data_IF_250517007510
#
_entry.id   IF_250517007510
#
_cell.length_a   1.000
_cell.length_b   1.000
_cell.length_c   1.000
_cell.angle_alpha   90.00
_cell.angle_beta   90.00
_cell.angle_gamma   90.00
#
_symmetry.space_group_name_H-M   'P 1'
#
loop_
_entity.id
_entity.type
_entity.pdbx_description
1 polymer ?
#
# COMPACT_ATOMS: atom_id res chain seq x y z
N UNK A 1 -24.49 18.05 5.42
CA UNK A 1 -24.28 16.83 5.08
C UNK A 1 -22.98 16.01 5.08
N UNK A 2 -23.30 15.08 5.92
CA UNK A 2 -22.46 14.02 5.95
C UNK A 2 -21.31 13.92 5.00
N UNK A 3 -20.10 14.08 4.93
CA UNK A 3 -19.02 14.21 3.62
C UNK A 3 -19.00 12.66 3.38
N UNK A 4 -19.14 12.11 1.91
CA UNK A 4 -18.72 10.99 1.72
C UNK A 4 -17.52 10.24 1.16
N UNK A 5 -16.32 10.63 2.09
CA UNK A 5 -15.31 10.18 2.22
C UNK A 5 -14.86 9.56 3.24
N UNK A 6 -14.35 8.30 2.69
CA UNK A 6 -13.18 7.55 3.20
C UNK A 6 -11.82 7.58 3.02
N UNK A 7 -10.98 8.38 4.50
CA UNK A 7 -9.46 8.86 4.41
C UNK A 7 -8.86 7.80 4.09
N UNK A 8 -7.62 7.90 3.17
CA UNK A 8 -6.72 6.75 2.41
C UNK A 8 -6.15 6.42 3.29
N UNK A 9 -5.94 4.64 4.15
CA UNK A 9 -5.20 4.14 4.74
C UNK A 9 -3.70 4.14 4.03
N UNK A 10 -2.51 4.62 4.80
CA UNK A 10 -1.46 4.80 3.74
C UNK A 10 -0.62 3.99 4.92
N UNK A 11 -0.13 3.27 4.81
CA UNK A 11 1.18 2.14 5.76
C UNK A 11 2.25 3.25 5.83
N UNK A 12 2.35 3.26 7.46
CA UNK A 12 3.77 3.71 8.30
C UNK A 12 4.74 2.92 8.21
N UNK A 13 5.92 2.77 7.94
CA UNK A 13 6.52 1.45 8.19
C UNK A 13 7.49 1.53 9.19
N UNK A 14 7.54 2.86 9.97
CA UNK A 14 8.14 3.64 10.96
C UNK A 14 7.71 2.77 12.69
N UNK A 15 6.52 2.69 12.34
CA UNK A 15 5.59 1.94 13.60
C UNK A 15 4.58 0.82 12.86
N UNK A 16 4.70 0.04 11.78
CA UNK A 16 4.18 -0.90 11.29
C UNK A 16 2.55 -1.21 11.56
N UNK A 17 2.04 0.48 10.80
CA UNK A 17 0.82 0.29 11.40
C UNK A 17 0.08 1.23 10.00
N UNK A 18 -1.23 1.33 9.78
CA UNK A 18 -2.03 1.92 9.13
C UNK A 18 -2.29 3.48 9.60
N UNK A 19 -1.85 4.70 9.03
CA UNK A 19 -2.48 6.31 9.59
C UNK A 19 -3.28 6.39 8.27
N UNK A 20 -5.03 6.70 8.53
CA UNK A 20 -5.70 7.42 7.54
C UNK A 20 -5.20 8.91 7.41
N UNK A 21 -5.17 8.89 5.92
CA UNK A 21 -4.96 10.32 5.16
C UNK A 21 -5.91 10.95 4.29
N UNK A 22 -6.20 11.91 4.84
CA UNK A 22 -7.30 12.94 3.87
C UNK A 22 -5.96 13.69 2.79
N UNK A 23 -6.38 13.18 1.30
CA UNK A 23 -5.74 13.94 0.22
C UNK A 23 -6.26 15.21 -0.30
N UNK A 24 -7.35 15.32 0.56
CA UNK A 24 -8.26 16.55 -0.10
C UNK A 24 -7.81 17.98 -0.10
N UNK A 25 -7.24 17.93 1.41
CA UNK A 25 -6.67 18.61 2.06
C UNK A 25 -5.47 19.02 2.55
N UNK A 26 -4.17 18.68 1.64
CA UNK A 26 -2.80 18.54 1.42
C UNK A 26 -2.35 17.29 2.25
N UNK A 27 -2.75 16.24 1.71
CA UNK A 27 -1.97 15.25 2.70
C UNK A 27 -2.12 15.30 4.32
N UNK A 28 -3.23 14.97 4.88
CA UNK A 28 -2.79 15.02 6.29
C UNK A 28 -3.48 14.07 7.04
N UNK A 29 -3.09 13.64 8.22
CA UNK A 29 -3.47 12.24 8.94
C UNK A 29 -4.53 13.19 9.98
N UNK A 30 -5.79 12.21 9.93
CA UNK A 30 -7.08 12.74 10.25
C UNK A 30 -6.97 11.22 11.38
N UNK A 31 -8.47 11.53 11.72
CA UNK A 31 -9.26 10.57 12.47
C UNK A 31 -9.59 9.06 11.69
N UNK A 32 -9.52 8.19 12.08
CA UNK A 32 -10.36 7.18 11.76
C UNK A 32 -11.61 7.01 11.59
N UNK A 33 -12.53 6.68 10.88
CA UNK A 33 -14.18 6.79 10.91
C UNK A 33 -14.45 5.78 12.21
N UNK A 34 -15.81 6.62 12.90
CA UNK A 34 -15.86 6.06 14.22
C UNK A 34 -16.45 4.85 14.04
N UNK A 35 -15.88 4.21 15.50
CA UNK A 35 -16.20 2.90 15.29
C UNK A 35 -15.62 1.71 14.31
N UNK A 36 -14.67 2.20 13.72
CA UNK A 36 -13.88 1.33 12.86
C UNK A 36 -12.35 0.65 13.59
N UNK A 37 -12.23 -0.53 14.07
CA UNK A 37 -11.49 -1.45 14.04
C UNK A 37 -10.36 -1.37 13.06
N UNK A 38 -9.36 -0.88 13.35
CA UNK A 38 -8.25 -1.07 12.79
C UNK A 38 -7.29 -2.13 12.69
N UNK A 39 -7.77 -2.97 13.28
CA UNK A 39 -7.11 -4.25 13.47
C UNK A 39 -7.42 -5.09 12.41
N UNK A 40 -8.71 -4.87 11.86
CA UNK A 40 -9.23 -5.64 10.63
C UNK A 40 -8.65 -5.58 9.41
N UNK A 41 -7.32 -4.13 9.40
CA UNK A 41 -7.00 -4.16 8.04
C UNK A 41 -5.89 -4.98 7.60
N UNK A 42 -5.90 -5.49 6.57
CA UNK A 42 -5.05 -6.10 6.07
C UNK A 42 -3.29 -5.27 6.17
N UNK A 43 -2.45 -6.52 6.42
CA UNK A 43 -1.14 -6.46 6.55
C UNK A 43 -0.18 -6.03 5.37
N UNK A 44 0.55 -5.40 4.70
CA UNK A 44 1.11 -5.35 3.67
C UNK A 44 2.11 -6.71 3.75
N UNK A 45 2.23 -6.88 2.67
CA UNK A 45 3.47 -7.78 2.50
C UNK A 45 4.64 -6.73 1.97
N UNK A 46 5.01 -6.34 1.54
CA UNK A 46 5.98 -5.39 0.66
C UNK A 46 5.79 -4.09 1.74
N UNK A 47 7.13 -3.49 2.01
CA UNK A 47 7.26 -2.24 2.69
C UNK A 47 8.11 -1.44 1.91
N UNK A 48 7.84 0.09 2.41
CA UNK A 48 9.03 0.95 1.81
C UNK A 48 10.56 0.67 1.63
N UNK A 49 11.43 1.25 0.63
CA UNK A 49 12.87 0.21 0.45
C UNK A 49 12.91 -0.81 0.17
N UNK A 50 11.76 -1.82 0.35
CA UNK A 50 11.66 -3.24 -0.67
C UNK A 50 12.25 -2.72 -2.22
N UNK A 51 12.42 -3.31 -2.68
CA UNK A 51 12.97 -3.92 -4.23
C UNK A 51 11.84 -4.96 -4.58
N UNK A 52 11.13 -5.14 -5.30
CA UNK A 52 10.28 -5.97 -5.55
C UNK A 52 10.81 -6.03 -7.50
N UNK A 53 10.19 -6.88 -7.76
CA UNK A 53 9.75 -7.57 -9.31
C UNK A 53 8.57 -7.87 -9.86
N UNK A 54 7.72 -6.73 -10.65
CA UNK A 54 6.74 -6.78 -10.65
C UNK A 54 6.21 -6.33 -11.96
N UNK A 55 5.01 -6.95 -12.66
CA UNK A 55 4.49 -6.67 -14.27
C UNK A 55 3.26 -5.32 -13.90
N UNK A 56 3.47 -4.44 -15.17
CA UNK A 56 2.82 -3.67 -15.17
C UNK A 56 1.75 -3.73 -16.12
N UNK A 57 2.22 -4.20 -17.20
CA UNK A 57 1.22 -4.68 -18.83
C UNK A 57 1.89 -5.97 -18.97
N UNK A 58 0.71 -6.67 -19.19
CA UNK A 58 0.95 -8.34 -19.05
C UNK A 58 2.16 -8.94 -19.94
N UNK A 59 2.86 -7.88 -20.75
CA UNK A 59 3.96 -8.64 -21.15
C UNK A 59 5.93 -8.39 -21.18
N UNK A 60 6.07 -7.77 -19.96
CA UNK A 60 7.17 -7.60 -19.39
C UNK A 60 7.36 -7.32 -17.43
N UNK A 61 8.39 -8.06 -16.93
CA UNK A 61 8.47 -7.50 -15.56
C UNK A 61 9.73 -6.87 -15.46
N UNK A 62 9.21 -5.83 -14.81
CA UNK A 62 10.31 -4.57 -14.12
C UNK A 62 10.28 -4.98 -12.73
N UNK A 63 11.82 -4.06 -12.45
CA UNK A 63 12.28 -4.20 -10.80
C UNK A 63 12.35 -2.64 -10.75
N UNK A 64 11.70 -2.76 -9.20
CA UNK A 64 11.38 -0.90 -8.91
C UNK A 64 11.56 -1.06 -7.38
N UNK A 65 11.31 -0.11 -6.57
CA UNK A 65 11.83 0.20 -5.47
C UNK A 65 10.37 0.93 -4.74
N UNK A 66 9.55 -0.16 -3.59
CA UNK A 66 8.18 0.41 -3.01
C UNK A 66 8.32 1.67 -2.35
N UNK A 67 7.84 2.74 -2.27
CA UNK A 67 8.15 3.64 -1.63
C UNK A 67 6.77 4.51 -0.72
N UNK A 68 5.66 3.55 -0.77
CA UNK A 68 4.61 3.61 -0.44
C UNK A 68 3.62 2.63 -0.54
N UNK A 69 2.94 2.24 0.88
CA UNK A 69 1.52 1.27 0.61
C UNK A 69 0.52 1.99 1.05
N UNK A 70 -0.78 1.79 -0.18
CA UNK A 70 -1.99 1.92 0.52
C UNK A 70 -3.14 1.04 0.60
N UNK A 71 -4.39 1.53 0.96
CA UNK A 71 -5.43 0.63 0.80
C UNK A 71 -6.15 1.63 -0.36
N UNK A 72 -7.30 1.38 -0.98
CA UNK A 72 -8.34 2.35 -1.40
C UNK A 72 -8.68 3.11 -0.61
N UNK A 73 -9.22 4.10 -0.70
CA UNK A 73 -9.95 5.28 -0.11
C UNK A 73 -10.84 6.31 -1.00
N UNK A 74 -11.37 7.55 -0.11
CA UNK A 74 -11.73 8.64 -1.23
C UNK A 74 -13.24 8.34 -1.08
N UNK A 75 -13.70 9.11 -1.55
CA UNK A 75 -15.43 9.68 -2.13
C UNK A 75 -15.63 8.15 -2.58
N UNK A 76 -16.79 7.27 -2.16
CA UNK A 76 -17.69 6.07 -1.65
C UNK A 76 -19.11 6.97 -2.42
N UNK A 77 -19.47 5.85 -2.87
CA UNK A 77 -20.50 5.59 -4.13
C UNK A 77 -22.23 6.49 -3.18
N UNK A 78 -22.61 7.50 -3.97
CA UNK A 78 -23.74 8.27 -3.21
C UNK A 78 -25.05 7.34 -2.81
N UNK A 79 -25.08 6.11 -2.82
CA UNK A 79 -26.26 5.24 -2.54
C UNK A 79 -25.11 4.03 -1.20
N UNK A 80 -24.27 3.96 -1.43
CA UNK A 80 -23.26 2.97 -0.45
C UNK A 80 -23.25 3.80 1.05
N UNK A 81 -23.52 2.22 2.00
CA UNK A 81 -23.20 2.97 3.23
C UNK A 81 -21.99 3.09 3.22
N UNK A 82 -21.23 3.61 4.86
CA UNK A 82 -19.93 3.89 5.09
C UNK A 82 -19.92 2.48 5.50
N UNK A 83 -20.13 1.56 6.38
CA UNK A 83 -19.60 0.30 6.50
C UNK A 83 -19.82 -0.57 5.37
N UNK A 84 -20.51 -0.74 4.25
CA UNK A 84 -20.59 -0.90 3.08
C UNK A 84 -19.09 -0.86 2.05
N UNK A 85 -18.50 0.57 2.17
CA UNK A 85 -17.65 1.26 1.88
C UNK A 85 -16.49 0.86 2.30
N UNK A 86 -16.56 0.69 3.76
CA UNK A 86 -15.33 0.04 4.26
C UNK A 86 -15.23 -1.50 4.01
N UNK A 87 -15.64 -1.96 4.03
CA UNK A 87 -15.79 -3.74 3.49
C UNK A 87 -15.13 -3.55 2.02
N UNK A 88 -15.87 -2.76 1.31
CA UNK A 88 -15.03 -2.65 -0.02
C UNK A 88 -13.71 -1.98 -0.10
N UNK A 89 -13.52 -1.15 0.32
CA UNK A 89 -11.86 -0.38 0.15
C UNK A 89 -10.99 -0.44 1.43
N UNK A 90 -11.35 -0.66 2.55
CA UNK A 90 -10.33 -1.20 3.51
C UNK A 90 -10.22 -2.92 3.84
N UNK A 91 -11.24 -3.58 3.75
CA UNK A 91 -10.94 -5.07 4.24
C UNK A 91 -10.71 -6.01 3.18
N UNK A 92 -10.89 -5.50 1.66
CA UNK A 92 -9.88 -6.43 0.58
C UNK A 92 -9.39 -6.26 0.02
N UNK A 93 -8.17 -7.35 0.61
CA UNK A 93 -6.55 -6.91 0.24
C UNK A 93 -6.35 -6.67 -1.01
N UNK A 94 -7.24 -6.53 -2.18
CA UNK A 94 -7.11 -7.03 -3.35
C UNK A 94 -7.28 -5.31 -3.64
N UNK A 95 -7.67 -4.11 -2.60
CA UNK A 95 -7.26 -2.85 -2.86
C UNK A 95 -6.35 -2.29 -2.17
N UNK A 96 -5.41 -3.20 -2.17
CA UNK A 96 -4.01 -2.80 -1.53
C UNK A 96 -3.22 -2.36 -2.74
N UNK A 97 -2.76 -1.53 -2.95
CA UNK A 97 -1.95 -0.65 -3.94
C UNK A 97 -0.62 -0.44 -3.38
N UNK A 98 0.65 -0.70 -3.92
CA UNK A 98 2.24 -0.24 -3.88
C UNK A 98 2.15 0.76 -5.02
N UNK A 99 3.08 2.10 -4.47
CA UNK A 99 3.68 3.43 -5.21
C UNK A 99 5.44 2.34 -5.09
N UNK A 100 5.46 1.91 -6.21
CA UNK A 100 6.70 1.12 -7.09
C UNK A 100 7.63 2.58 -7.79
N UNK A 101 8.78 3.04 -7.56
CA UNK A 101 9.27 3.93 -8.07
C UNK A 101 10.22 3.51 -9.38
N UNK A 102 10.18 3.14 -10.39
CA UNK A 102 10.97 2.13 -10.94
C UNK A 102 11.24 3.51 -12.22
N UNK A 103 12.46 3.34 -12.79
CA UNK A 103 13.20 4.18 -13.75
C UNK A 103 13.24 5.85 -13.39
N UNK A 104 12.86 5.96 -12.17
CA UNK A 104 12.74 7.45 -11.84
C UNK A 104 11.64 7.68 -12.30
N UNK A 105 10.37 6.89 -12.18
CA UNK A 105 8.80 7.20 -12.41
C UNK A 105 8.33 6.32 -11.13
N UNK A 106 7.05 7.38 -10.72
CA UNK A 106 6.03 6.28 -9.87
C UNK A 106 5.48 5.92 -10.48
N UNK A 107 4.78 4.44 -10.07
CA UNK A 107 4.06 3.40 -10.65
C UNK A 107 2.86 2.46 -9.56
N UNK A 108 1.60 3.38 -10.00
CA UNK A 108 0.37 2.47 -8.68
C UNK A 108 0.23 0.78 -9.53
N UNK A 109 0.68 -0.15 -8.81
CA UNK A 109 0.64 -1.57 -8.60
C UNK A 109 0.01 -2.12 -7.89
N UNK A 110 -1.13 -3.14 -7.95
CA UNK A 110 -1.38 -3.89 -7.14
C UNK A 110 -0.93 -4.65 -6.71
N UNK A 111 -1.11 -5.44 -5.60
CA UNK A 111 -0.40 -6.68 -4.96
C UNK A 111 -0.24 -7.90 -5.49
N UNK A 112 -1.45 -8.34 -6.66
CA UNK A 112 -1.00 -9.62 -7.35
C UNK A 112 -0.03 -9.40 -8.28
N UNK A 113 -0.23 -7.70 -8.77
CA UNK A 113 1.35 -7.61 -10.02
C UNK A 113 2.33 -7.63 -9.35
N UNK A 114 3.06 -7.84 -8.13
CA UNK A 114 3.67 -8.21 -7.44
C UNK A 114 4.70 -9.61 -7.97
N UNK A 115 6.05 -9.73 -8.58
CA UNK A 115 6.41 -11.34 -8.75
C UNK A 115 6.86 -11.56 -7.81
N UNK A 116 7.49 -10.75 -6.11
CA UNK A 116 8.37 -10.96 -5.35
C UNK A 116 9.24 -10.42 -5.20
N UNK A 117 10.04 -10.08 -3.93
CA UNK A 117 11.39 -9.66 -3.46
C UNK A 117 12.22 -9.31 -4.11
N UNK A 118 13.19 -8.77 -4.48
CA UNK A 118 14.42 -8.47 -5.53
C UNK A 118 15.20 -8.59 -4.30
N UNK A 119 16.05 -9.40 -4.09
CA UNK A 119 17.04 -9.95 -3.36
C UNK A 119 18.49 -9.86 -4.14
N UNK A 120 19.57 -8.90 -4.13
CA UNK A 120 20.53 -9.11 -5.06
C UNK A 120 21.57 -9.87 -3.95
N UNK A 121 22.55 -10.42 -4.76
CA UNK A 121 23.46 -11.52 -3.76
C UNK A 121 24.31 -10.58 -2.94
N UNK A 122 24.76 -9.68 -3.53
CA UNK A 122 25.67 -8.48 -2.30
C UNK A 122 24.71 -8.52 -1.02
N UNK A 123 23.51 -8.57 -1.12
CA UNK A 123 23.28 -8.30 0.38
C UNK A 123 22.96 -9.44 1.03
N UNK A 124 23.10 -10.57 0.26
CA UNK A 124 23.09 -11.95 1.33
C UNK A 124 24.79 -12.00 1.54
N UNK A 125 25.50 -11.96 0.92
CA UNK A 125 26.85 -11.86 1.46
C UNK A 125 27.26 -10.61 2.48
N UNK A 126 26.21 -9.46 3.16
CA UNK A 126 26.68 -8.74 4.27
C UNK A 126 25.75 -9.83 5.08
N UNK A 127 25.09 -10.55 5.06
CA UNK A 127 24.43 -11.24 6.16
C UNK A 127 25.04 -12.93 6.95
N UNK A 128 25.36 -13.35 5.60
CA UNK A 128 26.15 -14.45 5.46
C UNK A 128 27.76 -14.14 5.36
N UNK A 129 28.84 -13.88 6.31
CA UNK A 129 30.13 -13.71 5.89
C UNK A 129 30.24 -15.51 5.71
N UNK A 130 31.26 -15.43 4.23
CA UNK A 130 31.24 -16.64 3.81
C UNK A 130 32.75 -17.17 4.38
N UNK A 131 32.48 -18.01 5.38
CA UNK A 131 33.48 -18.74 5.88
C UNK A 131 34.66 -19.58 5.10
N UNK A 132 35.79 -19.41 4.73
CA UNK A 132 36.59 -19.76 3.77
C UNK A 132 36.71 -20.93 4.58
#
# INVERSE_FOLDING_TARGET
MTERYLPVPVWNNFIGKWEPVDFRRGQRVVNWPTDFDTTLLPVPEYSDGDRVQFVRDETCAREGVVRRVLLAGGEYRPLESRETAIKRLYLDPENMLYIVTARGHDHRIKAWNILGRFVSLERISSVLPMRE
#
